data_IF_471511587134
#
_entry.id   IF_471511587134
#
_cell.length_a   1.000
_cell.length_b   1.000
_cell.length_c   1.000
_cell.angle_alpha   90.00
_cell.angle_beta   90.00
_cell.angle_gamma   90.00
#
_symmetry.space_group_name_H-M   'P 1'
#
loop_
_entity.id
_entity.type
_entity.pdbx_description
1 polymer ?
#
# COMPACT_ATOMS: atom_id res chain seq x y z
N UNK A 1 3.06 -0.93 25.69
CA UNK A 1 2.32 -1.01 25.64
C UNK A 1 1.51 -2.70 25.66
N UNK A 2 1.05 -3.21 26.59
CA UNK A 2 1.38 -4.52 26.54
C UNK A 2 -0.34 -5.32 26.39
N UNK A 3 -0.43 -5.91 25.13
CA UNK A 3 -1.51 -6.78 24.43
C UNK A 3 -1.81 -8.05 24.65
N UNK A 4 -2.45 -8.41 25.65
CA UNK A 4 -3.03 -9.62 26.47
C UNK A 4 -3.23 -10.77 25.11
N UNK A 5 -3.93 -10.01 23.84
CA UNK A 5 -4.67 -10.82 22.74
C UNK A 5 -4.54 -10.04 21.97
N UNK A 6 -4.50 -11.27 20.31
CA UNK A 6 -4.82 -10.44 19.09
C UNK A 6 -5.68 -9.48 19.08
N UNK A 7 -6.92 -9.81 19.46
CA UNK A 7 -7.91 -9.36 18.99
C UNK A 7 -8.37 -7.73 19.74
N UNK A 8 -7.06 -7.79 21.01
CA UNK A 8 -6.93 -6.58 21.81
C UNK A 8 -6.12 -5.23 21.17
N UNK A 9 -5.03 -5.78 20.10
CA UNK A 9 -3.96 -4.98 19.47
C UNK A 9 -4.73 -4.95 18.22
N UNK A 10 -5.33 -6.14 17.66
CA UNK A 10 -6.59 -5.68 16.28
C UNK A 10 -7.90 -4.33 16.45
N UNK A 11 -8.49 -3.98 17.86
CA UNK A 11 -9.20 -2.92 18.41
C UNK A 11 -8.52 -1.69 18.93
N UNK A 12 -7.60 -2.28 19.52
CA UNK A 12 -6.30 -1.07 19.46
C UNK A 12 -6.07 -0.12 18.11
N UNK A 13 -5.35 -0.97 16.75
CA UNK A 13 -5.18 -0.49 16.04
C UNK A 13 -6.87 0.18 15.50
N UNK A 14 -7.46 -0.44 15.10
CA UNK A 14 -8.79 0.13 14.45
C UNK A 14 -9.33 1.74 15.66
N UNK A 15 -9.33 1.80 16.31
CA UNK A 15 -9.01 3.35 17.38
C UNK A 15 -8.29 3.74 17.04
N UNK A 16 -6.68 3.52 16.85
CA UNK A 16 -5.85 4.28 16.46
C UNK A 16 -5.98 5.01 14.86
N UNK A 17 -6.34 3.80 14.02
CA UNK A 17 -6.64 4.52 12.51
C UNK A 17 -8.01 4.94 12.22
N UNK A 18 -8.59 4.81 13.30
CA UNK A 18 -10.33 5.71 13.18
C UNK A 18 -10.63 6.81 14.25
N UNK A 19 -9.10 7.28 14.71
CA UNK A 19 -9.10 8.00 15.67
C UNK A 19 -9.51 9.27 15.48
N UNK A 20 -10.44 10.46 15.73
CA UNK A 20 -10.47 11.52 16.03
C UNK A 20 -9.95 12.70 16.65
N UNK A 21 -9.10 11.94 17.34
CA UNK A 21 -7.87 12.92 18.10
C UNK A 21 -6.42 12.92 17.68
N UNK A 22 -6.28 11.80 16.86
CA UNK A 22 -5.01 11.57 15.74
C UNK A 22 -5.58 11.93 14.59
N UNK A 23 -4.69 13.07 14.15
CA UNK A 23 -5.18 13.60 12.84
C UNK A 23 -4.44 12.54 12.12
N UNK A 24 -3.21 12.30 11.77
CA UNK A 24 -2.87 10.98 11.34
C UNK A 24 -1.64 9.93 11.67
N UNK A 25 -1.52 9.05 11.36
CA UNK A 25 -0.55 8.43 11.64
C UNK A 25 0.91 7.73 10.48
N UNK A 26 1.92 7.26 10.59
CA UNK A 26 2.47 7.31 9.83
C UNK A 26 2.62 5.41 9.85
N UNK A 27 2.83 4.67 8.67
CA UNK A 27 2.28 3.58 8.71
C UNK A 27 3.69 2.44 7.86
N UNK A 28 3.86 3.23 6.57
CA UNK A 28 4.81 2.82 5.89
C UNK A 28 6.17 4.32 5.90
N UNK A 29 6.67 3.61 5.76
CA UNK A 29 7.88 4.37 4.98
C UNK A 29 8.92 3.81 3.78
N UNK A 30 9.82 4.13 3.21
CA UNK A 30 10.79 3.98 1.94
C UNK A 30 11.11 5.21 1.30
N UNK A 31 11.51 4.47 0.10
CA UNK A 31 12.46 5.65 -0.44
C UNK A 31 13.69 4.56 -2.02
N UNK A 32 13.94 5.55 -2.53
CA UNK A 32 15.04 5.31 -3.17
C UNK A 32 16.33 6.69 -3.95
N UNK A 33 16.60 6.93 -4.80
CA UNK A 33 17.54 7.90 -4.80
C UNK A 33 16.79 9.25 -5.42
N UNK A 34 15.75 8.25 -5.86
CA UNK A 34 14.30 9.48 -6.79
C UNK A 34 13.81 10.10 -5.81
N UNK A 35 13.46 9.21 -4.74
CA UNK A 35 11.90 9.37 -3.79
C UNK A 35 12.22 9.06 -2.77
N UNK A 36 11.71 10.02 -1.68
CA UNK A 36 11.46 9.50 -0.30
C UNK A 36 9.92 9.34 -0.27
N UNK A 37 9.55 8.53 0.61
CA UNK A 37 8.16 7.71 0.70
C UNK A 37 8.07 7.63 2.05
N UNK A 38 6.50 8.07 2.25
CA UNK A 38 5.86 7.81 3.25
C UNK A 38 4.05 7.43 3.02
N UNK A 39 3.84 6.20 3.54
CA UNK A 39 2.26 6.02 4.01
C UNK A 39 1.66 6.43 5.32
N UNK A 40 0.56 7.69 5.42
CA UNK A 40 -0.01 8.08 6.49
C UNK A 40 -1.29 7.30 6.08
N UNK A 41 -2.08 6.87 7.58
CA UNK A 41 -3.70 6.91 6.91
C UNK A 41 -4.41 7.78 8.57
N UNK A 42 -5.48 8.29 7.77
CA UNK A 42 -5.99 9.23 8.17
C UNK A 42 -7.33 8.89 8.13
N UNK A 43 -8.45 9.17 9.13
CA UNK A 43 -9.85 9.05 9.15
C UNK A 43 -9.94 7.69 8.24
N UNK A 44 -8.96 6.33 8.54
CA UNK A 44 -9.20 4.75 8.08
C UNK A 44 -8.74 4.61 6.63
N UNK A 45 -8.08 6.59 6.08
CA UNK A 45 -7.73 6.05 4.58
C UNK A 45 -6.27 6.25 4.53
N UNK A 46 -5.63 5.73 3.52
CA UNK A 46 -4.42 5.33 3.81
C UNK A 46 -3.83 6.95 2.76
N UNK A 47 -3.29 7.45 2.56
CA UNK A 47 -2.31 8.82 1.90
C UNK A 47 -0.80 8.73 1.84
N UNK A 48 -0.60 8.28 0.35
CA UNK A 48 0.77 7.85 -0.21
C UNK A 48 1.56 9.24 -0.63
N UNK A 49 2.57 9.70 -0.23
CA UNK A 49 3.15 11.19 0.28
C UNK A 49 4.26 10.52 -0.60
N UNK A 50 5.06 11.03 -2.41
CA UNK A 50 6.28 10.84 -2.58
C UNK A 50 6.71 12.47 -2.30
N UNK A 51 7.88 12.44 -2.10
CA UNK A 51 8.69 13.49 -2.10
C UNK A 51 9.80 13.58 -3.00
N UNK A 52 9.64 13.76 -4.49
CA UNK A 52 11.01 14.11 -5.13
C UNK A 52 12.24 14.67 -4.97
N UNK A 53 13.28 14.15 -4.14
CA UNK A 53 14.67 14.70 -4.09
C UNK A 53 15.25 15.94 -5.16
N UNK A 54 14.81 15.60 -6.40
CA UNK A 54 15.37 16.14 -7.29
C UNK A 54 14.69 17.36 -7.77
N UNK A 55 13.58 17.21 -8.07
CA UNK A 55 12.81 18.45 -8.16
C UNK A 55 12.04 19.25 -7.28
N UNK A 56 12.57 18.23 -6.16
CA UNK A 56 11.67 19.19 -4.77
C UNK A 56 10.24 19.64 -4.82
N UNK A 57 9.29 18.72 -5.69
CA UNK A 57 7.89 18.48 -5.53
C UNK A 57 7.48 17.08 -4.79
N UNK A 58 5.96 17.74 -4.22
CA UNK A 58 5.26 16.60 -3.76
C UNK A 58 4.31 15.86 -4.43
N UNK A 59 4.05 14.40 -4.79
CA UNK A 59 3.08 14.12 -4.97
C UNK A 59 1.91 13.11 -3.95
N UNK A 60 1.24 13.67 -3.52
CA UNK A 60 0.24 13.34 -2.42
C UNK A 60 -1.07 12.84 -3.40
N UNK A 61 -1.42 11.32 -2.93
CA UNK A 61 -2.25 10.53 -3.41
C UNK A 61 -2.89 9.75 -2.94
N UNK A 62 -4.48 9.25 -2.22
CA UNK A 62 -5.10 7.83 -1.65
C UNK A 62 -5.12 6.71 -2.32
N UNK A 63 -5.46 6.93 -4.00
CA UNK A 63 -5.33 5.96 -4.69
C UNK A 63 -4.66 6.33 -6.37
N UNK A 64 -4.33 5.44 -6.87
CA UNK A 64 -3.64 5.47 -8.68
C UNK A 64 -4.86 5.97 -8.98
N UNK A 65 -3.96 6.64 -10.44
CA UNK A 65 -5.41 6.94 -11.52
C UNK A 65 -6.42 6.04 -11.80
N UNK A 66 -5.81 4.48 -11.65
CA UNK A 66 -6.42 3.35 -11.90
C UNK A 66 -7.59 2.84 -10.62
N UNK A 67 -7.46 3.77 -9.28
CA UNK A 67 -8.33 3.01 -8.81
C UNK A 67 -7.39 1.78 -7.28
N UNK A 68 -6.42 1.96 -7.52
CA UNK A 68 -5.91 0.94 -6.64
C UNK A 68 -4.98 1.75 -5.25
N UNK A 69 -5.02 1.12 -4.63
CA UNK A 69 -4.56 1.49 -3.15
C UNK A 69 -3.13 0.86 -3.59
N UNK A 70 -1.78 1.12 -2.94
CA UNK A 70 -0.45 0.39 -3.12
C UNK A 70 0.03 0.71 -1.31
N UNK A 71 0.86 -0.76 -1.24
CA UNK A 71 1.69 -1.09 -0.01
C UNK A 71 2.72 -1.54 -0.20
N UNK A 72 3.85 -0.48 -0.88
CA UNK A 72 5.36 -1.19 -0.93
C UNK A 72 5.87 -1.31 0.26
N UNK A 73 6.59 -2.49 0.32
CA UNK A 73 6.88 -2.82 1.45
C UNK A 73 8.59 -3.51 1.48
N UNK A 74 9.36 -3.52 -0.22
CA UNK A 74 10.62 -3.11 -0.43
C UNK A 74 10.86 -2.13 -1.50
N UNK A 75 12.04 -1.60 -1.62
CA UNK A 75 12.22 -0.45 -2.42
C UNK A 75 13.87 -0.99 -3.09
N UNK A 76 13.90 -1.05 -4.17
CA UNK A 76 15.03 -0.02 -5.53
C UNK A 76 14.97 0.98 -6.15
N UNK A 77 16.46 1.17 -6.80
CA UNK A 77 15.87 2.61 -7.14
C UNK A 77 15.77 2.36 -8.92
N UNK A 78 15.01 1.17 -9.22
CA UNK A 78 13.88 0.59 -10.36
C UNK A 78 12.99 0.23 -10.04
N UNK A 79 12.13 -0.05 -8.97
CA UNK A 79 11.45 -0.45 -8.74
C UNK A 79 11.02 -0.51 -7.37
N UNK A 80 9.80 -0.81 -7.14
CA UNK A 80 9.31 -1.02 -5.76
C UNK A 80 8.72 -2.38 -5.64
N UNK A 81 8.56 -2.90 -4.88
CA UNK A 81 7.70 -4.31 -4.50
C UNK A 81 6.59 -4.09 -3.61
N UNK A 82 5.47 -4.69 -3.59
CA UNK A 82 4.41 -4.51 -2.51
C UNK A 82 3.66 -5.58 -2.27
N UNK A 83 2.64 -5.65 -1.28
CA UNK A 83 1.82 -6.40 -1.00
C UNK A 83 0.26 -6.00 -1.15
N UNK A 84 -0.26 -6.81 -1.03
CA UNK A 84 -1.93 -6.75 -1.33
C UNK A 84 -2.35 -6.55 0.41
N UNK A 85 -2.93 -5.90 0.77
CA UNK A 85 -3.32 -6.11 2.30
C UNK A 85 -4.40 -6.93 2.46
N UNK A 86 -4.32 -7.92 3.15
CA UNK A 86 -5.57 -9.14 3.99
C UNK A 86 -7.13 -8.08 4.11
N UNK A 87 -6.80 -7.10 4.07
CA UNK A 87 -7.97 -6.27 4.47
C UNK A 87 -8.90 -5.80 3.18
N UNK A 88 -8.00 -5.96 1.78
CA UNK A 88 -8.54 -6.18 0.87
C UNK A 88 -9.77 -6.98 0.64
N UNK A 89 -10.90 -6.49 0.35
CA UNK A 89 -12.39 -8.04 0.26
C UNK A 89 -12.49 -9.00 -0.31
N UNK A 90 -11.60 -8.53 -1.76
CA UNK A 90 -11.37 -8.99 -3.38
C UNK A 90 -10.21 -8.59 -3.84
N UNK A 91 -9.58 -9.80 -4.65
CA UNK A 91 -8.22 -9.74 -5.48
C UNK A 91 -8.41 -8.61 -6.63
N UNK A 92 -9.80 -8.44 -7.48
CA UNK A 92 -10.14 -7.82 -8.20
C UNK A 92 -10.09 -5.87 -7.46
N UNK A 93 -10.47 -6.01 -6.10
CA UNK A 93 -10.30 -4.26 -6.11
C UNK A 93 -9.01 -4.00 -5.41
N UNK A 94 -8.02 -5.02 -5.00
CA UNK A 94 -6.77 -4.70 -4.77
C UNK A 94 -5.73 -4.23 -6.25
N UNK A 95 -6.29 -5.70 -7.52
CA UNK A 95 -5.65 -5.19 -8.67
C UNK A 95 -6.20 -5.59 -9.91
N UNK A 96 -7.01 -4.48 -10.14
CA UNK A 96 -7.71 -4.51 -11.29
C UNK A 96 -7.37 -5.23 -12.67
N UNK A 97 -8.18 -5.87 -13.38
CA UNK A 97 -7.64 -6.36 -14.57
C UNK A 97 -7.40 -5.00 -15.63
N UNK A 98 -7.64 -3.89 -15.86
CA UNK A 98 -7.33 -3.23 -16.17
C UNK A 98 -5.97 -2.53 -16.19
N UNK A 99 -5.39 -2.65 -15.24
CA UNK A 99 -3.80 -2.89 -14.53
C UNK A 99 -3.01 -3.70 -15.30
N UNK A 100 -3.28 -5.01 -15.45
CA UNK A 100 -2.81 -6.08 -15.81
C UNK A 100 -2.72 -6.16 -17.60
N UNK A 101 -1.37 -6.82 -17.60
CA UNK A 101 -0.99 -7.36 -19.31
C UNK A 101 -1.52 -8.75 -19.11
N UNK A 102 -1.78 -9.49 -20.13
CA UNK A 102 -2.57 -10.63 -20.43
C UNK A 102 -1.79 -11.87 -19.60
N UNK A 103 -0.17 -12.19 -19.09
CA UNK A 103 0.55 -12.90 -18.49
C UNK A 103 -0.36 -12.99 -17.04
N UNK A 104 -0.23 -11.40 -16.50
CA UNK A 104 -0.39 -11.70 -15.10
C UNK A 104 -2.27 -11.38 -14.99
N UNK A 105 -2.64 -11.57 -15.91
CA UNK A 105 -4.09 -11.83 -15.90
C UNK A 105 -4.38 -13.35 -15.89
N UNK A 106 -3.78 -14.10 -16.16
CA UNK A 106 -3.18 -15.47 -16.24
C UNK A 106 -3.11 -16.06 -15.50
N UNK A 107 -1.91 -15.67 -14.45
CA UNK A 107 -1.85 -15.81 -13.36
C UNK A 107 -3.07 -15.35 -12.11
N UNK A 108 -3.53 -14.32 -12.41
CA UNK A 108 -4.62 -13.69 -11.56
C UNK A 108 -5.83 -14.91 -11.61
N UNK A 109 -5.99 -15.28 -12.59
CA UNK A 109 -6.80 -16.16 -12.45
C UNK A 109 -7.01 -18.00 -12.01
N UNK A 110 -6.02 -18.04 -11.57
CA UNK A 110 -4.98 -19.41 -11.24
C UNK A 110 -4.93 -19.39 -9.56
N UNK A 111 -5.05 -17.98 -8.95
CA UNK A 111 -4.87 -17.67 -7.47
C UNK A 111 -5.80 -18.36 -6.73
N UNK A 112 -5.11 -19.23 -5.81
CA UNK A 112 -6.11 -19.87 -4.40
C UNK A 112 -5.78 -19.37 -3.24
N UNK A 113 -6.79 -19.78 -2.43
CA UNK A 113 -6.23 -19.23 -0.72
C UNK A 113 -4.89 -19.87 -0.10
N UNK A 114 -4.26 -21.12 -0.99
CA UNK A 114 -3.70 -21.53 -0.38
C UNK A 114 -2.37 -21.28 -0.90
N UNK A 115 -2.46 -20.39 -2.03
CA UNK A 115 -0.46 -19.33 -2.48
C UNK A 115 -0.43 -18.92 -1.62
N UNK A 116 0.77 -19.01 -1.99
CA UNK A 116 1.88 -17.55 -1.82
C UNK A 116 1.29 -16.11 -1.47
N UNK A 117 1.70 -15.28 -0.95
CA UNK A 117 1.39 -14.06 -1.21
C UNK A 117 1.63 -13.39 -2.56
N UNK A 118 0.63 -12.35 -2.87
CA UNK A 118 0.98 -11.79 -4.18
C UNK A 118 2.02 -10.66 -3.84
N UNK A 119 2.95 -10.67 -4.51
CA UNK A 119 4.10 -9.65 -4.69
C UNK A 119 3.45 -8.75 -5.77
N UNK A 120 3.40 -7.43 -5.68
CA UNK A 120 3.12 -6.24 -6.81
C UNK A 120 3.99 -5.53 -7.35
N UNK A 121 4.62 -5.34 -8.02
CA UNK A 121 5.85 -4.94 -8.65
C UNK A 121 5.48 -3.39 -9.22
N UNK A 122 5.93 -2.30 -8.51
CA UNK A 122 5.34 -0.70 -9.19
C UNK A 122 6.97 -0.37 -9.70
N UNK A 123 6.83 -0.34 -10.73
CA UNK A 123 7.91 0.55 -11.70
C UNK A 123 7.79 2.82 -11.59
N UNK A 124 8.95 3.17 -11.07
CA UNK A 124 8.98 4.50 -11.39
C UNK A 124 8.83 4.85 -12.50
N UNK A 125 7.65 5.80 -13.04
CA UNK A 125 8.28 6.69 -14.41
C UNK A 125 9.46 7.44 -14.38
N UNK A 126 10.18 7.27 -15.35
CA UNK A 126 11.33 8.23 -16.07
C UNK A 126 11.31 9.60 -16.16
#
# INVERSE_FOLDING_TARGET
MDFKTQKEMINFSKKVFSSEVVNYIFVLHGGNLLYNYTQIYRKNKPVNIFYNKISKTTMVFEKTTEGVIIFPIYWTDEYAAGLIPESENSLNSALPDAILDEQNKTIKQHINEFDNPILIKYYFKK
#
